data_IF_477601818811
#
_entry.id   IF_477601818811
#
_cell.length_a   1.000
_cell.length_b   1.000
_cell.length_c   1.000
_cell.angle_alpha   90.00
_cell.angle_beta   90.00
_cell.angle_gamma   90.00
#
_symmetry.space_group_name_H-M   'P 1'
#
loop_
_entity.id
_entity.type
_entity.pdbx_description
1 polymer ?
#
# COMPACT_ATOMS: atom_id res chain seq x y z
N UNK A 1 29.23 13.09 -6.54
CA UNK A 1 29.41 11.84 -7.72
C UNK A 1 29.94 10.89 -7.24
N UNK A 2 28.86 9.70 -7.52
CA UNK A 2 29.27 8.36 -7.22
C UNK A 2 30.65 7.99 -8.30
N UNK A 3 32.15 7.49 -8.01
CA UNK A 3 32.64 7.29 -8.10
C UNK A 3 32.08 5.99 -9.39
N UNK A 4 33.19 6.08 -10.62
CA UNK A 4 32.53 5.26 -11.91
C UNK A 4 32.90 3.62 -11.49
N UNK A 5 33.94 3.51 -10.78
CA UNK A 5 34.32 2.38 -9.86
C UNK A 5 32.64 1.44 -9.17
N UNK A 6 32.07 2.32 -8.43
CA UNK A 6 31.39 2.37 -7.84
C UNK A 6 30.26 1.27 -8.78
N UNK A 7 29.77 2.38 -10.02
CA UNK A 7 28.71 1.89 -10.99
C UNK A 7 29.10 0.49 -11.86
N UNK A 8 30.42 0.02 -11.93
CA UNK A 8 31.22 -0.64 -12.36
C UNK A 8 30.76 -2.27 -11.44
N UNK A 9 30.91 -1.43 -10.50
CA UNK A 9 30.90 -2.93 -9.31
C UNK A 9 29.39 -3.46 -9.05
N UNK A 10 28.62 -1.85 -8.95
CA UNK A 10 26.94 -2.89 -9.36
C UNK A 10 26.47 -3.70 -10.43
N UNK A 11 27.21 -3.05 -12.01
CA UNK A 11 26.83 -3.94 -13.17
C UNK A 11 27.53 -5.43 -12.92
N UNK A 12 28.58 -5.12 -12.65
CA UNK A 12 29.69 -6.62 -12.54
C UNK A 12 28.68 -7.47 -11.86
N UNK A 13 28.18 -7.01 -10.39
CA UNK A 13 27.11 -7.79 -9.71
C UNK A 13 25.71 -8.20 -10.20
N UNK A 14 25.18 -7.45 -11.00
CA UNK A 14 23.93 -7.77 -11.86
C UNK A 14 24.46 -8.48 -12.94
N UNK A 15 25.35 -8.63 -13.77
CA UNK A 15 25.42 -9.13 -14.78
C UNK A 15 26.46 -11.11 -14.20
N UNK A 16 26.99 -10.97 -13.20
CA UNK A 16 27.08 -12.07 -12.86
C UNK A 16 26.04 -12.95 -12.21
N UNK A 17 25.27 -12.10 -11.41
CA UNK A 17 23.53 -12.76 -11.09
C UNK A 17 22.76 -13.17 -12.05
N UNK A 18 22.47 -12.81 -13.38
CA UNK A 18 21.60 -12.76 -14.43
C UNK A 18 22.49 -13.49 -15.04
N UNK A 19 23.84 -13.71 -15.39
CA UNK A 19 24.70 -15.35 -16.37
C UNK A 19 24.20 -16.63 -15.87
N UNK A 20 24.03 -16.61 -14.23
CA UNK A 20 23.61 -18.35 -13.35
C UNK A 20 22.46 -18.16 -13.93
N UNK A 21 21.55 -17.65 -14.81
CA UNK A 21 20.34 -17.81 -14.90
C UNK A 21 19.52 -17.75 -16.61
N UNK A 22 20.63 -18.04 -17.61
CA UNK A 22 20.56 -17.62 -18.75
C UNK A 22 20.32 -19.43 -18.93
N UNK A 23 20.71 -20.57 -18.37
CA UNK A 23 20.41 -22.01 -18.73
C UNK A 23 19.41 -22.77 -17.88
N UNK A 24 18.02 -22.70 -18.94
CA UNK A 24 17.16 -22.86 -18.50
C UNK A 24 17.19 -24.88 -19.06
N UNK A 25 17.26 -26.23 -18.20
CA UNK A 25 16.99 -27.05 -18.77
C UNK A 25 15.61 -26.89 -19.44
N UNK A 26 15.98 -27.76 -20.74
CA UNK A 26 14.78 -27.91 -21.61
C UNK A 26 13.40 -28.67 -21.08
N UNK A 27 13.13 -29.38 -19.92
CA UNK A 27 12.36 -30.10 -18.96
C UNK A 27 11.78 -29.35 -17.82
N UNK A 28 11.87 -28.07 -17.61
CA UNK A 28 11.58 -27.80 -16.31
C UNK A 28 9.46 -27.32 -16.48
N UNK A 29 8.96 -27.89 -15.14
CA UNK A 29 7.75 -28.16 -15.38
C UNK A 29 6.98 -26.91 -15.24
N UNK A 30 5.77 -26.22 -15.67
CA UNK A 30 5.07 -24.78 -15.50
C UNK A 30 5.21 -24.22 -14.12
N UNK A 31 5.18 -25.22 -13.20
CA UNK A 31 5.36 -24.20 -11.55
C UNK A 31 6.59 -24.17 -11.58
N UNK A 32 7.66 -24.68 -12.14
CA UNK A 32 9.30 -24.41 -11.99
C UNK A 32 9.14 -22.82 -13.00
N UNK A 33 8.54 -23.07 -13.88
CA UNK A 33 8.77 -21.83 -14.90
C UNK A 33 7.82 -20.81 -14.18
N UNK A 34 6.56 -20.75 -13.59
CA UNK A 34 6.04 -19.89 -12.84
C UNK A 34 7.29 -19.00 -11.47
N UNK A 35 7.92 -19.93 -11.00
CA UNK A 35 8.61 -19.51 -9.91
C UNK A 35 10.28 -19.01 -10.53
N UNK A 36 10.31 -19.56 -11.84
CA UNK A 36 11.24 -18.78 -12.20
C UNK A 36 11.40 -17.09 -12.79
N UNK A 37 9.88 -17.27 -13.06
CA UNK A 37 9.41 -15.59 -13.52
C UNK A 37 9.12 -14.57 -12.46
N UNK A 38 8.54 -15.50 -11.17
CA UNK A 38 8.94 -14.49 -9.64
C UNK A 38 10.25 -14.61 -9.89
N UNK A 39 11.44 -15.15 -9.99
CA UNK A 39 12.57 -14.53 -9.36
C UNK A 39 13.19 -13.54 -10.54
N UNK A 40 13.00 -13.52 -11.37
CA UNK A 40 13.50 -12.83 -12.57
C UNK A 40 13.19 -11.01 -12.30
N UNK A 41 11.53 -11.50 -11.68
CA UNK A 41 11.23 -10.24 -11.76
C UNK A 41 11.40 -9.78 -10.48
N UNK A 42 11.28 -10.28 -9.48
CA UNK A 42 12.25 -9.90 -8.03
C UNK A 42 13.65 -9.25 -8.15
N UNK A 43 14.38 -10.08 -9.15
CA UNK A 43 15.92 -8.99 -9.23
C UNK A 43 15.63 -8.02 -10.22
N UNK A 44 14.94 -7.99 -11.00
CA UNK A 44 14.43 -7.08 -11.83
C UNK A 44 13.74 -5.62 -11.11
N UNK A 45 13.11 -5.87 -10.23
CA UNK A 45 12.45 -4.99 -9.51
C UNK A 45 13.58 -4.89 -7.90
N UNK A 46 14.56 -5.67 -7.92
CA UNK A 46 15.93 -4.81 -7.07
C UNK A 46 16.55 -4.22 -7.83
N UNK A 47 16.96 -4.28 -8.66
CA UNK A 47 17.80 -3.58 -10.19
C UNK A 47 17.18 -1.98 -10.35
N UNK A 48 16.36 -2.24 -10.62
CA UNK A 48 15.07 -0.76 -10.97
C UNK A 48 15.28 -0.02 -9.27
N UNK A 49 14.91 -0.47 -8.12
CA UNK A 49 15.11 0.26 -6.84
C UNK A 49 16.44 0.79 -7.19
N UNK A 50 17.42 0.32 -6.96
CA UNK A 50 19.28 0.60 -7.17
C UNK A 50 19.23 2.06 -7.97
N UNK A 51 18.62 1.56 -9.42
CA UNK A 51 18.49 2.43 -10.28
C UNK A 51 18.26 4.14 -9.67
N UNK A 52 16.79 3.86 -8.92
CA UNK A 52 16.00 4.73 -8.22
C UNK A 52 16.96 5.34 -7.21
N UNK A 53 17.49 5.17 -6.13
CA UNK A 53 18.54 5.14 -5.75
C UNK A 53 19.76 5.91 -5.75
N UNK A 54 20.62 5.38 -6.71
CA UNK A 54 21.23 6.24 -7.71
C UNK A 54 20.79 7.48 -8.66
N UNK A 55 19.70 7.60 -9.13
CA UNK A 55 18.97 8.84 -9.70
C UNK A 55 19.05 9.95 -8.43
N UNK A 56 18.20 9.78 -7.33
CA UNK A 56 17.69 10.38 -6.35
C UNK A 56 19.36 10.90 -5.66
N UNK A 57 20.52 10.36 -5.90
CA UNK A 57 21.44 10.58 -5.02
C UNK A 57 22.28 11.81 -6.43
N UNK A 58 21.45 12.10 -7.58
CA UNK A 58 22.14 12.94 -8.22
C UNK A 58 21.22 13.95 -8.33
N UNK A 59 21.90 15.38 -7.58
CA UNK A 59 21.19 16.50 -7.99
C UNK A 59 20.53 17.13 -9.19
N UNK A 60 19.38 16.98 -9.39
CA UNK A 60 18.71 17.68 -10.69
C UNK A 60 18.68 18.97 -10.48
N UNK A 61 19.56 19.15 -11.70
CA UNK A 61 19.38 20.50 -11.78
C UNK A 61 17.61 21.04 -12.59
N UNK A 62 17.27 21.87 -11.97
CA UNK A 62 15.74 22.16 -11.75
C UNK A 62 15.83 23.26 -12.88
N UNK A 63 15.27 22.31 -13.68
CA UNK A 63 14.28 22.85 -14.95
C UNK A 63 12.75 23.48 -14.74
N UNK A 64 13.43 24.87 -14.30
CA UNK A 64 11.71 25.56 -14.18
C UNK A 64 11.41 25.66 -15.48
N UNK A 65 9.99 25.09 -15.68
CA UNK A 65 8.93 25.40 -16.57
C UNK A 65 7.96 26.54 -15.63
N UNK A 66 8.11 28.13 -16.91
CA UNK A 66 7.27 28.55 -16.31
C UNK A 66 5.87 28.76 -16.05
N UNK A 67 5.18 29.00 -14.45
CA UNK A 67 4.01 28.73 -14.05
C UNK A 67 3.11 29.48 -14.74
N UNK A 68 2.05 29.45 -15.64
CA UNK A 68 0.93 30.65 -15.64
C UNK A 68 0.31 30.83 -14.91
N UNK A 69 0.33 31.96 -13.96
CA UNK A 69 -0.42 32.22 -12.63
C UNK A 69 -1.31 32.92 -13.36
N UNK A 70 -2.96 32.09 -12.66
CA UNK A 70 -4.19 33.07 -12.73
C UNK A 70 -4.10 33.73 -11.50
N UNK A 71 -4.91 34.97 -11.68
CA UNK A 71 -5.07 36.09 -10.58
C UNK A 71 -6.07 34.98 -9.39
N UNK A 72 -5.19 35.08 -8.13
CA UNK A 72 -5.56 34.94 -6.41
C UNK A 72 -6.49 35.63 -6.21
N UNK A 73 -7.52 35.24 -5.78
CA UNK A 73 -8.27 36.17 -4.81
C UNK A 73 -7.45 36.08 -3.39
N UNK A 74 -7.23 36.98 -2.60
CA UNK A 74 -6.24 36.92 -1.59
C UNK A 74 -7.29 36.63 -0.56
N UNK A 75 -7.17 35.90 0.81
CA UNK A 75 -8.10 35.55 1.66
C UNK A 75 -6.52 35.82 2.81
N UNK A 76 -7.21 36.31 3.78
CA UNK A 76 -6.32 37.45 4.93
C UNK A 76 -5.69 36.06 6.01
N UNK A 77 -4.22 36.47 5.81
CA UNK A 77 -3.23 35.41 5.99
C UNK A 77 -3.30 35.53 7.97
N UNK A 78 -3.88 34.63 8.25
CA UNK A 78 -3.22 34.11 9.62
C UNK A 78 -2.24 33.35 9.53
N UNK A 79 -1.09 34.04 10.53
CA UNK A 79 0.31 34.11 10.86
C UNK A 79 0.75 33.24 11.89
N UNK A 80 0.61 31.99 11.05
CA UNK A 80 1.51 30.93 11.33
C UNK A 80 2.81 30.57 11.36
N UNK A 81 3.44 30.75 12.23
CA UNK A 81 4.52 30.97 12.96
C UNK A 81 5.01 29.22 12.50
N UNK A 82 6.23 29.54 11.52
CA UNK A 82 6.87 27.74 11.16
C UNK A 82 7.64 27.20 12.08
N UNK A 83 6.60 25.62 12.38
CA UNK A 83 6.78 25.16 12.78
C UNK A 83 7.99 24.30 12.31
N UNK A 84 9.37 24.24 13.41
CA UNK A 84 10.88 23.56 12.88
C UNK A 84 10.18 22.29 12.17
N UNK A 85 10.55 22.58 10.76
CA UNK A 85 10.72 20.97 9.87
C UNK A 85 11.64 20.31 10.26
N UNK A 86 11.12 19.02 10.73
CA UNK A 86 12.12 17.83 11.61
C UNK A 86 11.99 17.14 10.17
N UNK A 87 13.70 16.54 10.01
CA UNK A 87 13.57 15.84 8.58
C UNK A 87 13.23 14.73 8.53
N UNK A 88 12.84 14.02 7.45
CA UNK A 88 12.86 12.29 7.30
C UNK A 88 13.59 11.62 8.29
N UNK A 89 15.15 12.25 7.62
CA UNK A 89 16.04 11.45 8.80
C UNK A 89 16.25 11.66 10.41
N UNK A 90 15.86 13.06 10.68
CA UNK A 90 15.52 13.04 12.33
C UNK A 90 14.39 12.07 12.72
N UNK A 91 13.35 12.00 12.17
CA UNK A 91 12.10 11.29 12.41
C UNK A 91 12.60 9.69 12.61
N UNK A 92 13.45 9.71 11.60
CA UNK A 92 13.97 7.80 11.23
C UNK A 92 14.72 7.33 12.46
N UNK A 93 15.87 8.58 12.95
CA UNK A 93 16.99 8.56 14.15
C UNK A 93 15.87 8.50 15.25
N UNK A 94 15.05 9.12 15.42
CA UNK A 94 14.02 9.07 16.26
C UNK A 94 13.44 7.51 16.68
N UNK A 95 13.09 7.12 15.56
CA UNK A 95 12.47 6.10 15.91
C UNK A 95 13.36 4.93 16.25
N UNK A 96 14.55 4.69 15.48
CA UNK A 96 15.51 3.88 15.99
C UNK A 96 15.76 3.75 17.39
N UNK A 97 16.29 5.07 17.49
CA UNK A 97 16.64 5.42 19.06
C UNK A 97 15.83 5.13 20.27
N UNK A 98 14.04 5.45 19.66
CA UNK A 98 13.20 5.19 20.46
C UNK A 98 12.99 3.58 21.27
N UNK A 99 12.96 2.70 19.93
CA UNK A 99 12.89 1.20 19.40
C UNK A 99 14.11 0.65 20.18
N UNK A 100 15.33 1.14 20.25
CA UNK A 100 16.76 0.73 21.22
C UNK A 100 15.97 1.06 22.23
N UNK A 101 15.26 1.88 22.96
CA UNK A 101 15.39 2.25 24.60
C UNK A 101 15.09 0.77 25.35
N UNK A 102 15.48 0.37 26.67
CA UNK A 102 15.67 -0.39 27.17
C UNK A 102 13.94 -0.54 28.00
N UNK A 103 13.29 0.23 28.44
CA UNK A 103 11.16 1.02 28.53
C UNK A 103 10.84 0.40 27.54
N UNK A 104 11.28 0.25 26.33
CA UNK A 104 10.45 -0.54 25.28
C UNK A 104 10.07 -1.90 25.40
N UNK A 105 8.90 -2.04 25.39
CA UNK A 105 7.75 -3.25 25.19
C UNK A 105 7.78 -3.42 24.26
N UNK A 106 6.83 -4.75 23.58
CA UNK A 106 6.24 -5.22 22.76
C UNK A 106 4.91 -4.47 22.69
N UNK A 107 4.09 -4.84 21.89
CA UNK A 107 2.32 -4.16 21.78
C UNK A 107 2.04 -4.94 22.74
N UNK A 108 1.19 -4.62 24.05
CA UNK A 108 0.85 -5.77 24.74
C UNK A 108 -1.06 -5.89 24.40
N UNK A 109 -1.37 -7.24 24.12
CA UNK A 109 -2.81 -7.71 24.08
C UNK A 109 -3.86 -6.30 24.36
N UNK A 110 -3.84 -5.69 25.90
CA UNK A 110 -4.66 -4.84 25.95
C UNK A 110 -4.50 -3.38 25.06
N UNK A 111 -3.27 -3.21 24.35
CA UNK A 111 -3.00 -2.31 23.86
C UNK A 111 -3.24 -1.94 22.26
N UNK A 112 -3.83 -3.30 21.77
CA UNK A 112 -3.91 -3.98 20.59
C UNK A 112 -5.51 -3.91 20.82
N UNK A 113 -5.95 -4.33 21.74
CA UNK A 113 -7.39 -4.03 21.79
C UNK A 113 -7.61 -2.45 21.70
N UNK A 114 -7.15 -2.05 22.61
CA UNK A 114 -7.44 -0.28 22.48
C UNK A 114 -7.03 -0.17 21.40
N UNK A 115 -6.64 -0.10 20.29
CA UNK A 115 -6.04 0.08 18.98
C UNK A 115 -7.40 -0.78 18.31
N UNK A 116 -7.70 -1.72 18.12
CA UNK A 116 -9.34 -2.09 17.64
C UNK A 116 -10.41 -1.19 18.36
N UNK A 117 -10.82 -1.74 18.96
CA UNK A 117 -11.90 -0.44 19.85
C UNK A 117 -12.13 0.34 19.99
N UNK A 118 -10.72 1.49 20.25
CA UNK A 118 -10.88 3.38 19.94
C UNK A 118 -11.09 3.65 18.61
N UNK A 119 -11.34 4.26 19.13
CA UNK A 119 -11.42 5.75 17.91
C UNK A 119 -9.91 6.18 17.92
N UNK A 120 -9.18 6.33 16.86
CA UNK A 120 -8.05 7.16 16.76
C UNK A 120 -7.77 8.20 17.42
N UNK A 121 -7.54 8.81 18.21
CA UNK A 121 -6.47 9.77 19.25
C UNK A 121 -6.57 11.24 17.67
N UNK A 122 -7.46 12.20 18.15
CA UNK A 122 -7.04 13.65 17.53
C UNK A 122 -5.65 13.72 18.03
N UNK A 123 -4.48 13.35 16.52
CA UNK A 123 -3.01 13.30 16.80
C UNK A 123 -3.04 13.89 15.75
N UNK A 124 -1.42 14.38 15.40
CA UNK A 124 -1.32 14.79 13.87
C UNK A 124 -0.96 13.76 12.64
N UNK A 125 -1.33 13.62 11.81
CA UNK A 125 -0.59 12.37 10.95
C UNK A 125 0.44 12.21 11.15
N UNK A 126 1.71 12.50 11.19
CA UNK A 126 3.00 12.21 10.87
C UNK A 126 2.90 11.49 12.71
N UNK A 127 2.48 12.23 13.75
CA UNK A 127 3.10 11.41 14.95
C UNK A 127 1.43 9.84 15.11
N UNK A 128 0.83 10.14 14.55
CA UNK A 128 0.09 8.67 14.32
C UNK A 128 0.69 7.55 13.07
N UNK A 129 1.56 7.81 12.63
CA UNK A 129 2.23 7.32 11.77
C UNK A 129 3.83 6.76 12.41
N UNK A 130 4.43 7.71 13.42
CA UNK A 130 5.46 7.46 13.78
C UNK A 130 5.01 6.11 15.29
N UNK A 131 4.00 6.40 15.54
CA UNK A 131 3.31 5.57 16.41
C UNK A 131 3.03 4.20 15.66
N UNK A 132 2.42 4.07 14.65
CA UNK A 132 2.46 3.07 13.98
C UNK A 132 3.56 2.04 13.58
N UNK A 133 4.57 2.94 13.07
CA UNK A 133 6.09 2.08 12.76
C UNK A 133 6.39 1.58 13.97
N UNK A 134 6.60 2.43 15.00
CA UNK A 134 6.84 2.31 16.32
C UNK A 134 6.92 0.61 16.85
N UNK A 135 5.25 0.35 16.85
CA UNK A 135 4.10 -0.99 17.14
C UNK A 135 5.13 -2.12 16.02
N UNK A 136 5.00 -1.87 14.66
CA UNK A 136 5.59 -2.73 13.94
C UNK A 136 7.39 -3.18 13.70
N UNK A 137 7.72 -2.33 14.47
CA UNK A 137 9.48 -2.11 15.18
C UNK A 137 9.77 -2.62 16.29
N UNK A 138 8.80 -2.37 17.13
CA UNK A 138 8.89 -2.86 18.62
C UNK A 138 8.22 -4.43 18.39
N UNK A 139 7.35 -4.98 17.56
CA UNK A 139 6.57 -6.29 17.56
C UNK A 139 5.81 -6.34 18.16
N UNK A 140 4.89 -7.87 18.84
CA UNK A 140 3.89 -7.88 19.39
C UNK A 140 3.93 -8.59 20.93
N UNK A 141 3.53 -8.69 21.66
CA UNK A 141 3.66 -9.31 23.13
C UNK A 141 2.60 -10.82 22.43
N UNK A 142 3.83 -11.96 22.54
CA UNK A 142 3.45 -13.65 22.42
C UNK A 142 2.41 -13.68 23.21
N UNK A 143 1.23 -14.71 22.25
CA UNK A 143 0.00 -15.25 23.03
C UNK A 143 0.50 -15.80 24.43
N UNK A 144 -1.02 -15.48 25.01
CA UNK A 144 -0.84 -16.51 26.69
C UNK A 144 -2.76 -16.36 26.61
N UNK A 145 -3.15 -16.82 27.60
CA UNK A 145 -4.36 -16.83 27.95
C UNK A 145 -4.60 -15.76 27.75
N UNK A 146 -4.29 -14.79 27.67
CA UNK A 146 -5.02 -13.31 28.28
C UNK A 146 -5.90 -12.77 27.13
N UNK A 147 -5.48 -13.16 25.41
CA UNK A 147 -6.01 -12.52 24.15
C UNK A 147 -7.07 -13.34 24.68
N UNK A 148 -7.41 -14.70 24.88
CA UNK A 148 -9.42 -14.99 24.31
C UNK A 148 -9.78 -14.11 25.47
N UNK A 149 -9.40 -14.00 27.02
CA UNK A 149 -10.32 -13.17 28.12
C UNK A 149 -10.39 -11.68 27.58
N UNK A 150 -9.68 -11.29 27.04
CA UNK A 150 -9.44 -10.25 26.21
C UNK A 150 -10.36 -9.69 25.37
N UNK A 151 -10.45 -10.36 24.46
CA UNK A 151 -11.48 -10.68 22.98
C UNK A 151 -13.23 -11.09 23.31
N UNK A 152 -12.85 -12.36 23.66
CA UNK A 152 -14.19 -12.96 23.90
C UNK A 152 -15.10 -11.92 24.14
N UNK A 153 -15.60 -10.83 24.77
CA UNK A 153 -16.25 -10.05 24.71
C UNK A 153 -16.91 -9.09 23.19
N UNK A 154 -15.85 -9.15 22.65
CA UNK A 154 -16.23 -8.81 20.83
C UNK A 154 -16.31 -9.38 20.45
N UNK A 155 -16.42 -10.54 20.63
CA UNK A 155 -16.56 -11.74 19.41
C UNK A 155 -18.02 -11.59 19.00
N UNK A 156 -18.04 -11.56 17.78
CA UNK A 156 -19.01 -11.53 16.98
C UNK A 156 -19.37 -12.99 15.82
N UNK A 157 -20.79 -13.38 15.54
CA UNK A 157 -21.43 -14.35 14.69
C UNK A 157 -21.62 -14.24 13.63
N UNK A 158 -20.62 -13.17 13.61
CA UNK A 158 -21.24 -12.28 11.60
C UNK A 158 -20.83 -13.27 10.78
N UNK A 159 -21.41 -13.48 9.31
CA UNK A 159 -21.23 -14.87 8.64
C UNK A 159 -20.20 -13.87 7.74
N UNK A 160 -19.15 -13.83 7.39
CA UNK A 160 -18.03 -13.66 6.46
C UNK A 160 -17.63 -14.05 4.92
N UNK A 161 -18.90 -15.44 4.84
CA UNK A 161 -18.85 -16.20 4.20
C UNK A 161 -18.77 -15.60 2.70
N UNK A 162 -20.04 -14.41 1.91
CA UNK A 162 -20.32 -13.52 0.74
C UNK A 162 -18.79 -12.76 0.98
N UNK A 163 -18.26 -12.04 1.80
CA UNK A 163 -17.14 -11.60 2.15
C UNK A 163 -15.59 -12.25 1.08
N UNK A 164 -15.43 -12.98 2.40
CA UNK A 164 -14.47 -13.86 1.42
C UNK A 164 -14.42 -14.44 0.14
N UNK A 165 -15.93 -14.88 -0.05
CA UNK A 165 -16.30 -15.79 -1.31
C UNK A 165 -15.97 -15.12 -2.55
N UNK A 166 -16.32 -13.54 -2.59
CA UNK A 166 -16.05 -12.62 -3.62
C UNK A 166 -14.42 -12.45 -3.58
N UNK A 167 -13.60 -12.02 -2.50
CA UNK A 167 -12.05 -11.59 -2.80
C UNK A 167 -11.80 -13.23 -3.53
N UNK A 168 -12.20 -14.26 -2.99
CA UNK A 168 -11.40 -15.28 -3.93
C UNK A 168 -11.88 -15.63 -5.19
N UNK A 169 -13.37 -15.57 -5.52
CA UNK A 169 -13.88 -15.18 -7.02
C UNK A 169 -12.76 -14.37 -7.93
N UNK A 170 -12.64 -13.34 -6.85
CA UNK A 170 -11.81 -12.07 -7.58
C UNK A 170 -10.11 -12.73 -8.15
N UNK A 171 -9.72 -13.34 -7.22
CA UNK A 171 -8.49 -14.12 -7.34
C UNK A 171 -8.53 -15.00 -8.91
N UNK A 172 -9.15 -15.41 -8.89
CA UNK A 172 -9.66 -16.06 -9.70
C UNK A 172 -10.00 -15.74 -10.92
N UNK A 173 -9.84 -14.41 -11.64
CA UNK A 173 -9.94 -14.01 -12.12
C UNK A 173 -8.55 -13.46 -13.27
N UNK A 174 -8.74 -14.39 -14.35
CA UNK A 174 -7.23 -14.85 -15.41
C UNK A 174 -6.69 -13.25 -15.41
N UNK A 175 -7.74 -12.50 -15.98
CA UNK A 175 -7.93 -11.18 -16.89
C UNK A 175 -7.71 -9.86 -16.07
N UNK A 176 -6.08 -9.80 -15.78
CA UNK A 176 -5.41 -8.36 -15.28
C UNK A 176 -6.40 -7.37 -15.08
N UNK A 177 -6.94 -6.71 -16.09
CA UNK A 177 -7.60 -5.39 -16.17
C UNK A 177 -9.65 -5.80 -14.92
N UNK A 178 -9.84 -6.87 -15.39
CA UNK A 178 -11.11 -7.31 -15.23
C UNK A 178 -10.53 -7.34 -13.43
N UNK A 179 -9.85 -8.26 -13.05
CA UNK A 179 -9.43 -8.18 -11.81
C UNK A 179 -9.22 -7.10 -11.01
N UNK A 180 -8.42 -6.10 -11.94
CA UNK A 180 -7.97 -5.21 -10.93
C UNK A 180 -9.69 -3.92 -10.68
N UNK A 181 -10.59 -3.61 -11.69
CA UNK A 181 -11.57 -3.45 -11.72
C UNK A 181 -12.57 -4.23 -10.45
N UNK A 182 -12.81 -5.30 -10.35
CA UNK A 182 -13.36 -6.15 -9.16
C UNK A 182 -12.93 -6.02 -8.15
N UNK A 183 -11.35 -6.02 -7.72
CA UNK A 183 -10.63 -5.58 -6.87
C UNK A 183 -11.22 -3.61 -6.36
N UNK A 184 -11.01 -3.03 -7.47
CA UNK A 184 -11.59 -1.60 -7.24
C UNK A 184 -13.44 -1.78 -6.55
N UNK A 185 -13.75 -2.30 -7.26
CA UNK A 185 -15.31 -2.59 -6.74
C UNK A 185 -15.62 -2.64 -5.58
N UNK A 186 -15.03 -3.60 -5.15
CA UNK A 186 -14.95 -4.08 -3.69
C UNK A 186 -14.51 -3.19 -2.13
N UNK A 187 -13.20 -2.24 -2.85
CA UNK A 187 -13.08 -1.57 -2.36
C UNK A 187 -13.76 -0.42 -1.82
N UNK A 188 -14.51 -0.05 -2.89
CA UNK A 188 -15.42 1.11 -2.62
C UNK A 188 -16.65 0.57 -2.42
N UNK A 189 -16.90 -0.67 -2.32
CA UNK A 189 -18.17 -0.83 -1.26
C UNK A 189 -18.06 -1.44 -0.07
N UNK A 190 -18.51 -0.09 0.78
CA UNK A 190 -18.39 -0.80 2.41
C UNK A 190 -19.46 -0.65 3.03
N UNK A 191 -19.93 -1.04 3.81
CA UNK A 191 -21.45 -0.92 5.26
C UNK A 191 -21.38 -1.57 6.52
N UNK A 192 -20.22 -2.06 6.91
CA UNK A 192 -20.11 -2.19 8.09
C UNK A 192 -20.23 -1.17 9.35
N UNK A 193 -20.56 -1.37 10.48
CA UNK A 193 -21.19 -0.10 11.84
C UNK A 193 -20.56 -0.07 12.71
N UNK A 194 -20.17 -1.66 12.83
CA UNK A 194 -19.40 -2.15 14.50
C UNK A 194 -18.32 -2.19 14.10
N UNK A 195 -17.49 -2.19 15.23
CA UNK A 195 -15.70 -1.30 15.21
C UNK A 195 -15.06 -2.83 15.11
N UNK A 196 -15.39 -4.02 15.56
CA UNK A 196 -14.71 -5.11 15.83
C UNK A 196 -15.04 -5.99 14.14
N UNK A 197 -16.07 -5.95 14.09
CA UNK A 197 -16.31 -6.06 12.61
C UNK A 197 -15.57 -5.23 11.32
N UNK A 198 -15.50 -3.96 11.83
CA UNK A 198 -14.44 -2.71 11.03
C UNK A 198 -13.24 -3.28 11.10
N UNK A 199 -12.49 -3.86 11.90
CA UNK A 199 -11.49 -4.35 12.23
C UNK A 199 -11.04 -5.46 11.36
N UNK A 200 -11.81 -6.34 11.10
CA UNK A 200 -12.19 -7.69 10.22
C UNK A 200 -12.19 -7.37 8.69
N UNK A 201 -13.10 -6.40 8.52
CA UNK A 201 -12.90 -5.61 6.91
C UNK A 201 -11.84 -5.18 7.13
N UNK A 202 -11.14 -4.57 7.54
CA UNK A 202 -10.10 -3.52 7.44
C UNK A 202 -8.92 -4.64 6.97
N UNK A 203 -8.92 -5.35 7.82
CA UNK A 203 -7.51 -6.62 7.52
C UNK A 203 -7.91 -7.38 5.87
N UNK A 204 -8.66 -7.60 5.86
CA UNK A 204 -9.57 -8.03 4.26
C UNK A 204 -8.90 -6.47 3.00
N UNK A 205 -9.72 -5.53 3.33
CA UNK A 205 -9.16 -4.45 2.08
C UNK A 205 -7.87 -4.34 2.53
N UNK A 206 -7.66 -4.32 3.29
CA UNK A 206 -5.61 -3.99 3.58
C UNK A 206 -5.22 -5.22 2.36
N UNK A 207 -5.73 -6.18 2.99
CA UNK A 207 -5.13 -7.64 1.90
C UNK A 207 -5.55 -7.36 0.20
N UNK A 208 -6.76 -6.80 0.01
CA UNK A 208 -6.85 -6.43 -1.10
C UNK A 208 -6.19 -5.32 -1.70
N UNK A 209 -5.66 -4.12 -1.38
CA UNK A 209 -5.07 -3.29 -1.29
C UNK A 209 -3.79 -3.59 -1.33
N UNK A 210 -3.17 -4.55 -0.84
CA UNK A 210 -1.71 -4.86 -1.55
C UNK A 210 -1.93 -5.48 -2.38
N UNK A 211 -2.97 -6.36 -2.86
CA UNK A 211 -3.02 -7.40 -4.48
C UNK A 211 -2.92 -6.37 -5.16
N UNK A 212 -4.07 -5.32 -5.22
CA UNK A 212 -4.25 -4.64 -6.00
C UNK A 212 -2.80 -3.82 -6.32
N UNK A 213 -2.00 -2.97 -5.24
CA UNK A 213 -0.64 -2.38 -5.90
C UNK A 213 0.17 -3.44 -6.05
N UNK A 214 0.15 -4.86 -6.42
CA UNK A 214 0.90 -5.67 -7.17
C UNK A 214 0.61 -5.62 -8.31
N UNK A 215 -0.96 -5.83 -8.94
CA UNK A 215 -1.36 -6.02 -10.37
C UNK A 215 -1.99 -5.25 -10.55
N UNK A 216 -1.74 -3.95 -10.08
CA UNK A 216 -1.04 -2.51 -10.51
C UNK A 216 0.13 -2.55 -11.36
N UNK A 217 1.11 -2.54 -10.44
CA UNK A 217 2.77 -2.07 -10.27
C UNK A 217 2.80 -3.40 -11.49
N UNK A 218 2.28 -4.52 -11.88
CA UNK A 218 3.05 -5.51 -12.90
C UNK A 218 2.59 -5.02 -14.14
N UNK A 219 0.88 -4.78 -14.29
CA UNK A 219 0.33 -4.25 -15.60
C UNK A 219 1.21 -2.69 -15.50
N UNK A 220 1.16 -1.81 -14.95
CA UNK A 220 2.10 -0.72 -15.34
C UNK A 220 3.17 -0.83 -15.83
N UNK A 221 4.30 -1.46 -15.63
CA UNK A 221 5.99 -1.79 -16.20
C UNK A 221 5.71 -3.08 -17.35
N UNK A 222 4.38 -3.33 -18.19
CA UNK A 222 4.08 -4.04 -19.33
C UNK A 222 4.52 -2.51 -20.30
N UNK A 223 4.82 -3.03 -21.86
CA UNK A 223 4.68 -2.30 -23.02
C UNK A 223 3.41 -1.54 -22.67
N UNK A 224 3.47 -0.43 -22.91
CA UNK A 224 2.22 0.44 -23.31
C UNK A 224 2.01 0.92 -21.81
N UNK A 225 2.14 0.56 -20.95
CA UNK A 225 1.66 0.65 -19.34
C UNK A 225 1.02 2.10 -18.84
N UNK A 226 1.81 3.08 -19.48
CA UNK A 226 1.78 4.54 -19.15
C UNK A 226 0.45 4.46 -20.63
N UNK A 227 0.00 4.29 -21.06
CA UNK A 227 -1.05 4.38 -21.91
C UNK A 227 -2.47 3.92 -21.46
N UNK A 228 -1.78 2.73 -20.94
CA UNK A 228 -2.88 1.51 -20.21
C UNK A 228 -3.39 2.51 -18.67
N UNK A 229 -2.56 2.66 -18.29
CA UNK A 229 -2.98 3.67 -16.99
C UNK A 229 -3.89 5.01 -17.25
N UNK A 230 -3.67 5.53 -18.10
CA UNK A 230 -4.01 6.54 -18.68
C UNK A 230 -5.78 6.47 -19.16
N UNK A 231 -5.74 4.76 -19.73
CA UNK A 231 -6.92 4.39 -20.24
C UNK A 231 -8.38 3.98 -19.25
N UNK A 232 -6.94 3.25 -17.91
CA UNK A 232 -8.20 2.63 -16.43
C UNK A 232 -8.67 4.07 -16.40
N UNK A 233 -8.01 4.96 -15.93
CA UNK A 233 -8.14 6.42 -15.29
C UNK A 233 -9.28 6.95 -15.36
N UNK A 234 -9.78 6.91 -17.35
CA UNK A 234 -10.47 7.53 -18.07
C UNK A 234 -11.35 6.68 -17.96
N UNK A 235 -11.45 5.48 -17.94
CA UNK A 235 -12.65 4.58 -17.55
C UNK A 235 -13.25 4.39 -16.35
N UNK A 236 -12.79 5.26 -15.22
CA UNK A 236 -12.90 4.78 -14.15
C UNK A 236 -13.74 6.56 -13.94
N UNK A 237 -13.13 7.19 -14.22
CA UNK A 237 -13.51 8.97 -14.54
C UNK A 237 -15.29 8.19 -15.15
N UNK A 238 -15.31 7.87 -16.09
CA UNK A 238 -17.08 7.54 -16.69
C UNK A 238 -17.50 6.88 -15.79
N UNK A 239 -17.14 5.81 -15.42
CA UNK A 239 -17.84 5.02 -14.15
C UNK A 239 -18.25 5.51 -13.11
N UNK A 240 -17.54 6.59 -12.53
CA UNK A 240 -18.21 7.44 -11.52
C UNK A 240 -18.59 8.38 -11.41
N UNK A 241 -18.92 9.35 -13.23
CA UNK A 241 -19.18 10.56 -13.52
C UNK A 241 -20.10 10.17 -14.93
N UNK A 242 -21.31 9.44 -14.81
CA UNK A 242 -22.05 8.87 -15.92
C UNK A 242 -22.09 10.33 -16.99
N UNK A 243 -22.82 11.28 -15.96
CA UNK A 243 -23.19 12.42 -16.61
C UNK A 243 -21.98 12.89 -17.76
N UNK A 244 -20.90 12.72 -17.34
CA UNK A 244 -19.28 12.74 -18.09
C UNK A 244 -19.86 12.33 -18.98
N UNK A 245 -19.82 10.90 -19.25
CA UNK A 245 -19.67 9.66 -20.29
C UNK A 245 -21.17 10.44 -21.22
N UNK A 246 -22.46 10.71 -20.68
CA UNK A 246 -23.40 11.37 -21.92
C UNK A 246 -22.69 12.40 -22.39
N UNK A 247 -22.12 13.24 -21.68
CA UNK A 247 -20.94 14.60 -22.97
C UNK A 247 -20.31 14.14 -23.68
N UNK A 248 -19.29 12.92 -23.88
CA UNK A 248 -18.61 12.51 -25.39
C UNK A 248 -19.64 12.01 -26.55
N UNK A 249 -21.01 11.54 -25.82
CA UNK A 249 -21.69 11.03 -27.11
C UNK A 249 -22.80 12.04 -27.30
N UNK A 250 -22.92 13.36 -26.68
CA UNK A 250 -23.05 14.87 -27.55
C UNK A 250 -22.25 15.57 -27.96
N UNK A 251 -20.75 15.59 -27.70
CA UNK A 251 -20.18 16.16 -28.61
C UNK A 251 -19.48 15.79 -30.01
N UNK A 252 -19.56 13.73 -29.56
CA UNK A 252 -19.48 12.91 -31.08
C UNK A 252 -21.01 13.02 -32.00
N UNK A 253 -21.58 13.10 -31.29
CA UNK A 253 -23.33 13.39 -31.89
C UNK A 253 -23.40 14.58 -32.27
N UNK A 254 -23.18 16.05 -31.97
CA UNK A 254 -23.37 17.16 -32.58
C UNK A 254 -22.47 18.10 -33.04
N UNK A 255 -21.42 17.53 -32.89
CA UNK A 255 -20.36 17.95 -33.46
C UNK A 255 -19.34 19.48 -32.60
N UNK A 256 -18.14 19.75 -32.75
CA UNK A 256 -17.43 20.79 -31.83
C UNK A 256 -18.31 22.12 -31.59
N UNK A 257 -19.01 22.15 -32.86
CA UNK A 257 -19.98 23.78 -32.82
C UNK A 257 -20.94 23.70 -31.78
N UNK A 258 -21.85 22.94 -31.18
CA UNK A 258 -22.89 22.98 -30.95
C UNK A 258 -22.49 22.94 -29.06
N UNK A 259 -21.44 22.09 -28.72
CA UNK A 259 -21.36 22.03 -27.72
C UNK A 259 -21.20 23.51 -27.17
N UNK A 260 -21.71 23.41 -25.54
CA UNK A 260 -21.27 24.92 -25.11
C UNK A 260 -19.83 25.10 -24.50
N UNK A 261 -19.30 26.31 -24.79
CA UNK A 261 -18.11 26.42 -24.65
C UNK A 261 -17.53 26.48 -23.50
N UNK A 262 -18.23 26.33 -22.75
CA UNK A 262 -17.52 26.13 -20.92
C UNK A 262 -17.86 24.90 -20.54
N UNK A 263 -18.68 24.04 -21.01
CA UNK A 263 -18.32 22.55 -21.03
C UNK A 263 -17.37 21.68 -21.27
N UNK A 264 -16.12 21.90 -21.96
CA UNK A 264 -14.87 21.22 -21.99
C UNK A 264 -14.23 21.58 -21.31
N UNK A 265 -14.09 22.80 -20.35
CA UNK A 265 -13.56 23.32 -19.07
C UNK A 265 -13.73 22.67 -17.87
N UNK A 266 -15.11 22.58 -17.67
CA UNK A 266 -15.90 21.94 -16.71
C UNK A 266 -15.36 20.45 -16.45
N UNK A 267 -15.63 19.80 -17.57
CA UNK A 267 -15.12 18.60 -18.13
C UNK A 267 -13.66 17.97 -17.89
N UNK A 268 -12.83 19.18 -18.03
CA UNK A 268 -11.07 19.13 -17.86
C UNK A 268 -11.14 19.00 -16.63
N UNK A 269 -11.73 20.49 -15.84
CA UNK A 269 -11.38 20.22 -14.11
C UNK A 269 -11.99 19.12 -13.57
N UNK A 270 -13.11 18.71 -14.00
CA UNK A 270 -14.02 17.67 -13.08
C UNK A 270 -12.85 16.01 -13.33
N UNK A 271 -12.10 16.18 -14.50
CA UNK A 271 -11.63 14.93 -14.51
C UNK A 271 -9.70 14.95 -14.12
N UNK A 272 -9.42 16.78 -14.17
CA UNK A 272 -7.79 16.82 -13.35
C UNK A 272 -8.26 16.35 -11.86
N UNK A 273 -9.68 16.98 -10.89
CA UNK A 273 -9.42 16.32 -10.08
C UNK A 273 -9.54 15.23 -9.51
N UNK A 274 -10.66 14.07 -10.30
CA UNK A 274 -10.91 12.50 -10.57
C UNK A 274 -8.85 12.25 -10.59
N UNK A 275 -8.64 12.41 -11.37
CA UNK A 275 -7.07 11.91 -11.65
C UNK A 275 -6.37 11.88 -10.56
N UNK A 276 -6.03 13.75 -10.26
CA UNK A 276 -5.20 13.80 -9.00
C UNK A 276 -5.70 13.22 -7.89
N UNK A 277 -7.06 12.98 -7.59
CA UNK A 277 -7.90 11.72 -6.29
C UNK A 277 -6.89 10.46 -6.30
N UNK A 278 -7.07 10.07 -7.41
CA UNK A 278 -6.76 8.80 -7.93
C UNK A 278 -5.90 8.23 -7.85
N UNK A 279 -4.85 9.06 -8.23
CA UNK A 279 -3.92 9.30 -8.09
C UNK A 279 -2.84 9.19 -6.92
N UNK A 280 -3.20 9.88 -5.61
CA UNK A 280 -3.19 9.61 -4.35
C UNK A 280 -3.42 8.30 -3.48
N UNK A 281 -4.36 7.51 -4.12
CA UNK A 281 -5.48 5.92 -3.94
C UNK A 281 -4.66 5.41 -4.10
N UNK A 282 -3.79 5.38 -5.40
CA UNK A 282 -2.52 4.49 -6.32
C UNK A 282 -1.57 5.04 -5.21
N UNK A 283 -0.87 5.80 -5.15
CA UNK A 283 0.51 6.14 -4.27
C UNK A 283 0.04 5.20 -2.61
N UNK A 284 -0.96 5.83 -1.75
CA UNK A 284 -1.32 5.22 -0.69
C UNK A 284 -1.28 3.59 -0.82
N UNK A 285 -1.57 2.97 -1.43
CA UNK A 285 -1.99 1.44 -2.12
C UNK A 285 -0.31 1.30 -2.12
N UNK A 286 1.09 1.97 -3.25
CA UNK A 286 1.88 1.53 -3.25
C UNK A 286 2.93 1.61 -2.46
N UNK A 287 2.30 2.41 -1.09
CA UNK A 287 3.19 2.68 0.24
C UNK A 287 2.85 1.30 1.07
N UNK A 288 1.59 1.00 0.90
CA UNK A 288 1.41 0.14 1.70
C UNK A 288 1.73 -1.14 1.24
N UNK A 289 2.30 -1.86 0.21
CA UNK A 289 2.66 -2.69 -0.28
C UNK A 289 4.31 -2.50 0.00
N UNK A 290 4.75 -1.69 0.31
CA UNK A 290 6.11 -1.52 0.60
C UNK A 290 6.23 -1.75 2.08
N UNK A 291 5.40 -1.30 2.53
CA UNK A 291 5.05 -1.63 4.08
C UNK A 291 4.74 -2.58 4.41
N UNK A 292 4.57 -3.88 3.92
CA UNK A 292 3.99 -4.89 3.63
C UNK A 292 5.19 -5.98 3.86
N UNK A 293 5.71 -5.87 2.26
CA UNK A 293 7.07 -6.09 2.16
C UNK A 293 8.27 -6.02 3.30
N UNK A 294 7.96 -4.67 3.61
CA UNK A 294 9.59 -4.26 5.08
C UNK A 294 8.89 -4.98 6.50
N UNK A 295 7.49 -5.16 6.60
CA UNK A 295 7.40 -5.36 8.04
C UNK A 295 6.32 -6.89 8.10
N UNK A 296 6.05 -7.15 6.83
CA UNK A 296 5.01 -8.33 7.03
C UNK A 296 3.73 -8.39 7.58
N UNK A 297 3.13 -9.22 8.11
CA UNK A 297 2.12 -9.21 8.92
C UNK A 297 1.72 -8.24 9.75
N UNK A 298 2.52 -7.36 10.71
CA UNK A 298 2.56 -6.44 11.43
C UNK A 298 1.67 -5.21 11.04
N UNK A 299 1.55 -5.19 9.17
CA UNK A 299 0.97 -4.38 8.50
C UNK A 299 -0.50 -5.04 8.37
N UNK A 300 -1.09 -6.07 8.71
CA UNK A 300 -2.40 -6.69 8.89
C UNK A 300 -3.10 -6.22 10.68
N UNK A 301 -2.16 -6.48 10.86
CA UNK A 301 -2.81 -6.46 12.62
C UNK A 301 -2.68 -5.20 12.71
N UNK A 302 -2.58 -4.39 12.26
CA UNK A 302 -2.29 -2.85 12.64
C UNK A 302 -3.16 -1.91 12.36
N UNK A 303 -4.76 -1.36 12.82
CA UNK A 303 -6.08 -0.99 11.85
C UNK A 303 -5.24 0.22 11.57
N UNK A 304 -4.24 0.97 11.77
CA UNK A 304 -3.71 2.55 11.50
C UNK A 304 -3.83 1.97 9.60
N UNK A 305 -3.13 1.10 9.19
CA UNK A 305 -2.63 1.18 7.75
C UNK A 305 -3.56 1.25 6.78
N UNK A 306 -5.33 0.80 7.22
CA UNK A 306 -5.83 0.39 6.58
C UNK A 306 -6.48 1.91 5.61
N UNK A 307 -6.44 1.28 3.91
CA UNK A 307 -6.70 2.86 3.67
C UNK A 307 -7.92 2.68 3.05
N UNK A 308 -9.39 3.66 3.60
CA UNK A 308 -10.50 4.30 3.39
C UNK A 308 -10.75 4.68 1.80
N UNK A 309 -11.46 3.90 1.69
CA UNK A 309 -11.93 4.30 -0.07
C UNK A 309 -12.23 5.91 0.06
N UNK A 310 -13.39 6.41 0.59
CA UNK A 310 -13.96 7.67 0.44
C UNK A 310 -12.85 8.69 0.63
N UNK A 311 -11.96 8.86 1.85
CA UNK A 311 -11.05 9.92 2.50
C UNK A 311 -9.32 8.78 2.09
N UNK A 312 -8.58 9.82 1.01
CA UNK A 312 -7.18 9.55 1.07
C UNK A 312 -6.89 9.63 2.27
N UNK A 313 -6.54 8.82 3.19
CA UNK A 313 -5.49 9.04 4.46
C UNK A 313 -4.62 9.96 4.19
N UNK A 314 -4.89 11.06 4.25
CA UNK A 314 -3.08 11.94 4.28
C UNK A 314 -2.42 11.25 4.90
N UNK A 315 -0.85 11.11 3.90
CA UNK A 315 0.23 10.97 4.91
C UNK A 315 1.16 12.19 4.73
N UNK A 316 1.71 11.99 5.92
CA UNK A 316 2.87 13.04 6.25
C UNK A 316 3.76 13.56 5.12
N UNK A 317 3.85 15.06 4.54
CA UNK A 317 4.72 15.43 3.51
C UNK A 317 5.89 14.11 3.25
N UNK A 318 6.27 14.23 4.67
CA UNK A 318 7.91 13.30 4.85
C UNK A 318 7.30 11.62 4.96
N UNK A 319 6.43 11.48 4.85
CA UNK A 319 6.49 9.31 4.87
C UNK A 319 7.18 8.56 4.22
N UNK A 320 7.15 9.44 2.88
CA UNK A 320 7.54 8.67 1.91
C UNK A 320 9.16 8.47 1.82
N UNK A 321 9.97 9.58 1.97
CA UNK A 321 11.00 9.44 2.43
C UNK A 321 11.16 8.58 3.66
N UNK A 322 10.81 8.71 4.49
CA UNK A 322 10.92 8.35 6.41
C UNK A 322 10.99 6.61 5.59
N UNK A 323 9.64 6.37 4.91
CA UNK A 323 9.68 4.94 4.44
C UNK A 323 11.01 4.64 3.49
N UNK A 324 11.55 5.36 2.67
CA UNK A 324 12.70 5.16 1.99
C UNK A 324 13.68 4.36 2.56
N UNK A 325 13.70 5.36 4.20
CA UNK A 325 14.94 4.94 4.79
C UNK A 325 14.84 3.85 5.26
N UNK A 326 13.61 3.85 6.20
CA UNK A 326 13.26 2.37 6.30
C UNK A 326 13.57 1.19 6.06
N UNK A 327 12.91 1.20 5.11
CA UNK A 327 13.02 0.00 3.89
C UNK A 327 14.56 -0.32 3.52
N UNK A 328 15.57 0.99 3.83
CA UNK A 328 16.96 0.78 2.96
C UNK A 328 17.49 0.23 4.50
N UNK A 329 17.23 0.82 5.79
CA UNK A 329 18.41 0.37 6.66
C UNK A 329 18.26 -0.70 7.87
N UNK A 330 16.71 -0.77 8.08
CA UNK A 330 16.27 -1.95 8.45
C UNK A 330 16.43 -3.39 8.96
N UNK A 331 16.88 -4.09 10.07
CA UNK A 331 17.54 -5.36 10.12
C UNK A 331 16.40 -6.23 9.54
N UNK A 332 16.50 -6.77 8.30
CA UNK A 332 15.44 -7.86 7.92
C UNK A 332 15.99 -8.83 9.31
N UNK A 333 16.48 -9.52 9.73
CA UNK A 333 16.72 -10.79 10.25
C UNK A 333 15.93 -10.54 11.74
N UNK A 334 15.65 -9.41 12.73
CA UNK A 334 14.43 -9.02 13.65
C UNK A 334 13.43 -9.51 13.25
N UNK A 335 12.85 -8.35 11.95
CA UNK A 335 11.81 -8.48 11.56
C UNK A 335 10.78 -9.93 11.29
N UNK A 336 11.94 -10.75 10.29
CA UNK A 336 11.67 -11.95 9.62
C UNK A 336 11.61 -13.45 10.87
N UNK A 337 11.96 -12.89 11.77
CA UNK A 337 12.07 -13.60 12.92
C UNK A 337 10.57 -13.54 13.65
N UNK A 338 10.19 -12.15 13.97
CA UNK A 338 9.11 -11.22 14.20
C UNK A 338 7.85 -11.63 13.02
N UNK A 339 8.00 -11.82 11.83
CA UNK A 339 6.65 -11.95 11.23
C UNK A 339 5.88 -13.31 11.77
N UNK A 340 6.39 -14.66 11.84
CA UNK A 340 6.07 -16.03 12.14
C UNK A 340 4.88 -16.02 13.49
N UNK A 341 5.58 -14.91 14.36
CA UNK A 341 5.21 -14.72 15.80
C UNK A 341 3.75 -14.01 15.74
N UNK A 342 4.09 -12.52 14.80
CA UNK A 342 3.17 -11.38 14.46
C UNK A 342 2.00 -12.54 13.48
N UNK A 343 2.25 -13.48 12.46
CA UNK A 343 1.30 -13.89 12.10
C UNK A 343 0.27 -15.20 12.97
N UNK A 344 1.07 -15.84 13.98
CA UNK A 344 -0.27 -16.62 14.82
C UNK A 344 -1.04 -15.60 15.75
N UNK A 345 -0.39 -14.29 16.16
CA UNK A 345 -1.02 -13.17 16.67
C UNK A 345 -2.36 -13.12 16.05
N UNK A 346 -2.47 -12.49 14.49
CA UNK A 346 -3.34 -12.06 13.67
C UNK A 346 -4.29 -13.16 13.57
N UNK A 347 -3.47 -14.42 13.41
CA UNK A 347 -4.70 -15.43 13.12
C UNK A 347 -5.40 -15.77 14.64
N UNK A 348 -4.81 -15.72 15.41
CA UNK A 348 -5.96 -16.31 16.80
C UNK A 348 -6.37 -15.13 17.35
N UNK A 349 -5.94 -13.80 17.02
CA UNK A 349 -7.28 -12.28 17.08
C UNK A 349 -8.65 -12.74 16.39
N UNK A 350 -8.16 -13.20 14.88
CA UNK A 350 -8.99 -13.22 14.06
C UNK A 350 -9.98 -14.22 14.23
N UNK A 351 -9.25 -15.17 14.33
CA UNK A 351 -10.82 -16.75 15.46
C UNK A 351 -11.27 -16.28 16.58
N UNK A 352 -10.87 -15.29 17.53
CA UNK A 352 -11.42 -15.15 18.67
C UNK A 352 -12.51 -14.15 18.29
N UNK A 353 -12.28 -13.11 17.28
CA UNK A 353 -13.22 -12.22 16.87
C UNK A 353 -14.37 -12.83 16.11
N UNK A 354 -14.16 -13.93 15.34
CA UNK A 354 -14.93 -14.37 14.55
C UNK A 354 -15.41 -15.49 14.89
N UNK A 355 -15.81 -15.66 16.15
CA UNK A 355 -16.27 -16.98 17.12
C UNK A 355 -15.74 -18.09 16.57
N UNK A 356 -14.32 -18.38 16.21
CA UNK A 356 -13.87 -19.48 15.58
C UNK A 356 -14.26 -19.63 14.29
N UNK A 357 -15.19 -19.19 13.58
CA UNK A 357 -14.75 -19.37 12.10
C UNK A 357 -13.90 -18.72 11.65
N UNK A 358 -12.75 -20.45 10.90
CA UNK A 358 -11.20 -20.45 10.64
C UNK A 358 -11.43 -19.99 8.69
N UNK A 359 -12.69 -19.32 8.29
CA UNK A 359 -12.63 -18.44 7.18
C UNK A 359 -11.67 -17.46 6.79
N UNK A 360 -11.60 -16.58 7.05
CA UNK A 360 -10.92 -15.20 7.40
C UNK A 360 -9.49 -15.91 7.70
N UNK A 361 -9.24 -16.60 9.18
CA UNK A 361 -7.50 -16.97 9.16
C UNK A 361 -7.10 -17.72 7.85
N UNK A 362 -7.90 -18.97 7.30
CA UNK A 362 -7.48 -19.61 6.48
C UNK A 362 -7.43 -18.62 5.08
N UNK A 363 -7.96 -17.38 4.74
CA UNK A 363 -7.55 -16.18 3.63
C UNK A 363 -6.67 -15.67 3.78
N UNK A 364 -6.34 -15.09 5.45
CA UNK A 364 -4.74 -14.48 5.98
C UNK A 364 -4.10 -15.15 5.27
N UNK A 365 -3.71 -16.55 6.20
CA UNK A 365 -2.93 -17.41 5.53
C UNK A 365 -2.57 -17.64 4.09
N UNK A 366 -3.59 -18.28 3.37
CA UNK A 366 -3.68 -18.44 1.93
C UNK A 366 -2.91 -17.09 1.01
N UNK A 367 -3.14 -15.69 1.73
CA UNK A 367 -2.13 -14.34 1.26
C UNK A 367 -1.37 -14.48 1.16
N UNK A 368 -0.75 -14.96 2.73
CA UNK A 368 0.35 -14.50 3.12
C UNK A 368 1.55 -15.62 2.36
N UNK A 369 0.99 -16.74 2.10
CA UNK A 369 1.63 -18.07 1.45
C UNK A 369 1.79 -17.40 -0.10
N UNK A 370 1.12 -16.77 -0.83
CA UNK A 370 1.04 -16.42 -2.28
C UNK A 370 1.55 -14.73 -2.57
N UNK A 371 2.08 -14.16 -1.14
CA UNK A 371 2.40 -12.72 -1.31
C UNK A 371 2.89 -13.19 -0.35
N UNK A 372 4.13 -13.44 -0.36
CA UNK A 372 5.33 -13.12 1.09
C UNK A 372 6.09 -11.99 1.04
N UNK A 373 6.13 -11.52 2.29
CA UNK A 373 6.86 -10.37 2.48
C UNK A 373 8.17 -10.45 1.38
N UNK A 374 8.45 -9.16 1.59
CA UNK A 374 9.77 -9.10 0.73
C UNK A 374 11.25 -9.65 1.29
N UNK A 375 11.70 -10.07 2.62
CA UNK A 375 12.53 -10.89 3.47
C UNK A 375 12.12 -12.42 3.55
N UNK A 376 13.40 -13.07 3.40
CA UNK A 376 13.27 -14.73 3.71
C UNK A 376 13.08 -15.25 4.76
N UNK A 377 12.18 -15.82 5.41
CA UNK A 377 12.32 -16.76 6.77
C UNK A 377 13.15 -17.92 6.70
N UNK A 378 13.85 -17.71 7.30
CA UNK A 378 15.13 -18.64 7.50
C UNK A 378 14.83 -19.97 8.23
#
# INVERSE_FOLDING_TARGET
>A
MANDDDLAAVYAALADRTSAYVNLTPSATPNTVKQHHLRIRTITDTAKQCVAILKAAVPEANDEEPDEHGPDEQDPEEQHQPSPQTSAALRYQTLVDTVASPDQHPVSPNDLLQLIVSTSPRVSLATAEDAALKRCLLGYQDLDDSWSDLLNPYCERLSWEGLVDECIKTDEVVDSDARLRARESYLSNSSYTERTSQYVDNIIRTIETIKFAQDWDLKASEPGGLKWKAQYLHTQFLKDNPNSAMYFDKVITFGRGQANRNTPYEHKQLKKKYTNRYSRFVTARNSLLILYRTFGCAILLDPFWYIPHDTVPGRSKMFRELLGLIATHMPNRAIANDHQATLKILLTVIDIICGGDKRISNFVTSFVENYPPGFSVE
#
